data_IF_620429029497
#
_entry.id   IF_620429029497
#
_cell.length_a   1.000
_cell.length_b   1.000
_cell.length_c   1.000
_cell.angle_alpha   90.00
_cell.angle_beta   90.00
_cell.angle_gamma   90.00
#
_symmetry.space_group_name_H-M   'P 1'
#
loop_
_entity.id
_entity.type
_entity.pdbx_description
1 polymer ?
#
# COMPACT_ATOMS: atom_id res chain seq x y z
N UNK A 1 13.31 -3.03 -6.88
CA UNK A 1 14.08 -2.51 -7.86
C UNK A 1 15.20 -1.80 -6.39
N UNK A 2 16.54 -1.86 -6.26
CA UNK A 2 17.04 -1.41 -4.94
C UNK A 2 17.94 -0.11 -5.69
N UNK A 3 17.63 1.29 -4.83
CA UNK A 3 18.55 2.01 -4.77
C UNK A 3 19.88 2.36 -4.87
N UNK A 4 20.62 2.98 -5.74
CA UNK A 4 22.27 2.71 -6.05
C UNK A 4 22.48 4.10 -4.56
N UNK A 5 23.76 3.93 -4.45
CA UNK A 5 23.98 5.46 -3.45
C UNK A 5 23.66 6.79 -4.17
N UNK A 6 24.49 6.74 -5.57
CA UNK A 6 23.75 7.81 -6.37
C UNK A 6 22.53 8.46 -5.97
N UNK A 7 21.50 7.44 -6.51
CA UNK A 7 19.76 7.58 -6.15
C UNK A 7 19.84 7.82 -4.84
N UNK A 8 20.29 7.60 -4.04
CA UNK A 8 19.63 8.55 -2.27
C UNK A 8 20.05 9.33 -2.12
N UNK A 9 21.45 9.58 -3.02
CA UNK A 9 21.82 10.81 -2.38
C UNK A 9 20.99 12.18 -2.75
N UNK A 10 20.38 11.75 -4.20
CA UNK A 10 20.25 12.81 -5.17
C UNK A 10 18.44 12.99 -4.90
N UNK A 11 17.61 11.80 -4.38
CA UNK A 11 16.72 11.81 -3.47
C UNK A 11 16.15 11.69 -5.22
N UNK A 12 16.60 10.67 -6.21
CA UNK A 12 16.22 10.50 -7.48
C UNK A 12 16.77 9.07 -8.62
N UNK A 13 15.30 8.94 -9.02
CA UNK A 13 15.21 7.77 -9.63
C UNK A 13 15.92 7.75 -10.95
N UNK A 14 17.25 7.19 -11.64
CA UNK A 14 17.34 7.14 -12.75
C UNK A 14 16.47 7.21 -13.83
N UNK A 15 16.46 7.28 -15.09
CA UNK A 15 15.58 7.58 -16.12
C UNK A 15 15.69 6.37 -16.55
N UNK A 16 16.29 5.28 -16.44
CA UNK A 16 16.08 3.57 -16.58
C UNK A 16 15.38 2.76 -15.40
N UNK A 17 15.47 3.42 -14.00
CA UNK A 17 14.97 2.47 -13.24
C UNK A 17 13.34 3.65 -13.05
N UNK A 18 13.45 4.81 -13.78
CA UNK A 18 11.80 5.67 -13.48
C UNK A 18 11.03 4.53 -14.56
N UNK A 19 11.48 4.28 -15.91
CA UNK A 19 11.08 3.37 -16.96
C UNK A 19 10.96 2.25 -16.82
N UNK A 20 11.76 1.25 -16.03
CA UNK A 20 11.06 0.14 -15.40
C UNK A 20 10.12 0.42 -13.99
N UNK A 21 9.76 1.40 -13.49
CA UNK A 21 8.74 1.26 -12.49
C UNK A 21 7.44 1.41 -13.14
N UNK A 22 7.41 2.14 -14.05
CA UNK A 22 6.18 2.17 -14.79
C UNK A 22 6.12 1.89 -16.04
N UNK A 23 6.75 0.80 -16.67
CA UNK A 23 6.72 -0.46 -17.27
C UNK A 23 5.92 -1.41 -16.05
N UNK A 24 6.56 -1.67 -15.08
CA UNK A 24 5.77 -2.40 -14.18
C UNK A 24 4.66 -2.16 -13.72
N UNK A 25 4.61 -1.01 -13.31
CA UNK A 25 3.19 -0.26 -12.84
C UNK A 25 2.04 -0.88 -14.31
N UNK A 26 2.35 -0.69 -15.63
CA UNK A 26 1.47 -0.84 -16.52
C UNK A 26 1.05 -2.39 -16.92
N UNK A 27 2.45 -3.03 -16.67
CA UNK A 27 1.85 -4.77 -17.56
C UNK A 27 1.65 -5.45 -15.96
N UNK A 28 2.23 -5.39 -14.72
CA UNK A 28 2.22 -6.10 -13.64
C UNK A 28 1.29 -5.60 -12.70
N UNK A 29 0.81 -4.45 -12.81
CA UNK A 29 0.65 -3.86 -11.90
C UNK A 29 0.97 -3.47 -10.32
N UNK A 30 2.33 -3.63 -9.77
CA UNK A 30 2.89 -2.28 -9.17
C UNK A 30 4.37 -2.85 -9.10
N UNK A 31 4.77 -1.73 -8.75
CA UNK A 31 6.55 -1.94 -8.09
C UNK A 31 6.94 -2.07 -7.00
N UNK A 32 8.45 -2.53 -6.49
CA UNK A 32 8.97 -2.25 -5.38
C UNK A 32 10.16 -1.94 -5.26
N UNK A 33 10.36 -0.85 -4.37
CA UNK A 33 11.90 -0.41 -4.78
C UNK A 33 11.99 -0.71 -2.71
N UNK A 34 13.29 -0.98 -2.65
CA UNK A 34 13.92 -1.54 -1.35
C UNK A 34 14.78 -0.33 -1.36
N UNK A 35 14.87 -0.21 0.40
CA UNK A 35 15.79 0.49 0.89
C UNK A 35 15.85 2.38 0.99
N UNK A 36 13.94 2.64 0.63
CA UNK A 36 13.75 3.83 0.43
C UNK A 36 13.42 4.49 1.91
N UNK A 37 13.20 4.34 2.97
CA UNK A 37 13.62 4.98 4.04
C UNK A 37 14.69 4.45 4.48
N UNK A 38 15.71 5.69 5.43
CA UNK A 38 16.53 5.43 5.58
C UNK A 38 15.90 4.75 7.02
N UNK A 39 16.80 3.93 7.91
CA UNK A 39 17.36 2.96 8.65
C UNK A 39 16.74 3.76 10.24
N UNK A 40 17.35 5.24 10.50
CA UNK A 40 17.19 5.58 11.95
C UNK A 40 15.57 5.91 11.75
N UNK A 41 14.87 6.80 10.68
CA UNK A 41 13.63 7.43 10.62
C UNK A 41 12.58 5.99 10.84
N UNK A 42 13.31 4.83 9.81
CA UNK A 42 12.36 3.94 10.10
C UNK A 42 12.01 3.06 11.50
N UNK A 43 13.18 3.38 12.27
CA UNK A 43 12.95 2.48 13.35
C UNK A 43 12.30 3.73 14.92
N UNK A 44 12.64 4.89 14.34
CA UNK A 44 11.61 6.07 15.18
C UNK A 44 10.12 5.75 14.36
N UNK A 45 9.62 5.91 13.58
CA UNK A 45 8.17 5.62 12.91
C UNK A 45 8.01 4.49 13.73
N UNK A 46 8.61 3.47 13.42
CA UNK A 46 7.79 1.77 13.58
C UNK A 46 7.58 2.23 15.17
N UNK A 47 8.20 2.99 15.94
CA UNK A 47 7.98 2.46 17.46
C UNK A 47 7.13 3.43 17.91
N UNK A 48 6.87 4.49 16.95
CA UNK A 48 5.66 5.44 17.05
C UNK A 48 4.60 4.84 16.75
N UNK A 49 4.86 3.81 15.60
CA UNK A 49 3.15 3.54 15.24
C UNK A 49 2.59 2.19 16.21
N UNK A 50 3.63 1.57 16.59
CA UNK A 50 3.36 0.51 17.63
C UNK A 50 2.95 1.24 19.02
N UNK A 51 3.54 1.72 19.56
CA UNK A 51 3.09 2.89 20.34
C UNK A 51 1.27 2.71 20.32
N UNK A 52 1.35 3.70 19.05
CA UNK A 52 -0.28 4.19 18.77
C UNK A 52 -0.87 3.21 18.80
N UNK A 53 -0.61 2.17 17.63
CA UNK A 53 -1.46 0.61 17.22
C UNK A 53 -2.16 0.00 19.32
N UNK A 54 -0.97 0.26 19.75
CA UNK A 54 -1.53 -0.64 21.23
C UNK A 54 -2.19 0.27 21.54
N UNK A 55 -2.49 2.14 21.75
CA UNK A 55 -3.04 2.81 22.34
C UNK A 55 -4.58 2.68 21.36
N UNK A 56 -4.74 2.60 20.38
CA UNK A 56 -5.54 2.54 19.84
C UNK A 56 -6.56 1.22 19.92
N UNK A 57 -6.37 0.26 20.17
CA UNK A 57 -6.69 -1.17 20.30
C UNK A 57 -7.19 -1.68 21.91
N UNK A 58 -6.24 -0.93 22.98
CA UNK A 58 -6.75 -0.32 24.02
C UNK A 58 -8.65 0.16 24.24
N UNK A 59 -9.41 0.64 23.23
CA UNK A 59 -10.26 0.27 23.12
C UNK A 59 -11.61 -1.03 22.55
N UNK A 60 -12.09 -1.33 23.68
CA UNK A 60 -12.81 -2.58 23.47
C UNK A 60 -13.77 -2.61 22.00
N UNK A 61 -14.18 -1.30 20.93
CA UNK A 61 -14.65 -1.49 19.91
C UNK A 61 -14.06 -1.80 18.98
N UNK A 62 -12.25 -0.66 19.04
CA UNK A 62 -11.73 -1.56 17.94
C UNK A 62 -11.04 -2.65 17.90
N UNK A 63 -10.45 -3.02 19.04
CA UNK A 63 -10.23 -4.42 19.41
C UNK A 63 -11.03 -5.48 18.94
N UNK A 64 -12.15 -5.31 19.07
CA UNK A 64 -12.98 -5.78 18.26
C UNK A 64 -13.57 -6.44 17.05
N UNK A 65 -13.25 -4.89 16.41
CA UNK A 65 -13.64 -5.18 15.69
C UNK A 65 -12.24 -5.38 13.96
N UNK A 66 -11.20 -5.24 14.77
CA UNK A 66 -10.24 -5.69 13.93
C UNK A 66 -9.78 -7.01 14.31
N UNK A 67 -9.52 -7.65 15.43
CA UNK A 67 -8.95 -8.67 15.65
C UNK A 67 -10.40 -9.70 15.75
N UNK A 68 -11.29 -9.74 15.98
CA UNK A 68 -12.57 -10.57 16.01
C UNK A 68 -12.76 -10.26 14.34
N UNK A 69 -13.77 -9.73 14.08
CA UNK A 69 -14.64 -9.37 13.08
C UNK A 69 -12.94 -9.17 11.30
N UNK A 70 -12.19 -8.90 12.12
CA UNK A 70 -11.46 -8.59 10.52
C UNK A 70 -10.04 -9.98 10.91
N UNK A 71 -10.21 -10.60 11.68
CA UNK A 71 -9.25 -12.09 11.21
C UNK A 71 -7.72 -11.18 11.54
N UNK A 72 -7.85 -10.02 12.76
CA UNK A 72 -6.66 -9.59 13.47
C UNK A 72 -5.56 -9.26 11.99
N UNK A 73 -6.64 -8.71 11.12
CA UNK A 73 -6.13 -7.45 10.34
C UNK A 73 -6.55 -5.61 10.51
N UNK A 74 -5.63 -5.35 10.95
CA UNK A 74 -5.71 -4.18 11.47
C UNK A 74 -5.80 -2.49 10.77
N UNK A 75 -6.72 -2.17 10.32
CA UNK A 75 -6.42 -0.36 9.91
C UNK A 75 -6.41 0.64 10.77
N UNK A 76 -5.49 1.23 11.70
CA UNK A 76 -5.42 2.23 12.21
C UNK A 76 -5.10 3.46 11.14
N UNK A 77 -6.24 4.50 11.42
CA UNK A 77 -5.70 5.78 10.71
C UNK A 77 -4.37 6.55 11.15
N UNK A 78 -3.73 7.02 10.02
CA UNK A 78 -2.26 7.41 10.56
C UNK A 78 -2.42 8.93 11.37
N UNK A 79 -2.00 9.05 12.56
CA UNK A 79 -1.81 10.47 13.06
C UNK A 79 -1.27 11.72 12.25
N UNK A 80 -2.31 12.51 12.31
CA UNK A 80 -1.52 14.10 10.88
C UNK A 80 -0.75 14.34 12.38
N UNK A 81 0.33 13.84 12.30
CA UNK A 81 1.60 14.62 13.43
C UNK A 81 2.89 13.81 12.85
N UNK A 82 3.85 14.37 12.98
CA UNK A 82 5.54 14.04 13.24
C UNK A 82 5.41 12.58 14.01
N UNK A 83 6.44 11.26 13.90
CA UNK A 83 7.18 11.50 12.63
C UNK A 83 5.71 10.88 11.28
N UNK A 84 4.61 10.62 11.25
CA UNK A 84 3.96 10.27 10.30
C UNK A 84 3.67 11.47 9.03
N UNK A 85 3.84 12.58 9.02
CA UNK A 85 3.46 13.64 8.56
C UNK A 85 4.90 13.74 8.24
N UNK A 86 5.94 13.32 8.08
CA UNK A 86 7.43 13.51 7.73
C UNK A 86 7.33 13.25 6.25
N UNK A 87 8.40 14.34 5.41
CA UNK A 87 8.59 14.04 3.80
C UNK A 87 8.83 12.83 3.30
N UNK A 88 9.65 11.99 4.40
CA UNK A 88 9.58 11.36 4.08
C UNK A 88 8.69 10.16 3.08
N UNK A 89 7.52 10.39 4.04
CA UNK A 89 6.59 9.41 4.26
C UNK A 89 5.73 9.70 3.30
N UNK A 90 5.16 11.34 2.89
CA UNK A 90 4.03 11.63 2.84
C UNK A 90 4.54 12.44 1.11
N UNK A 91 5.87 13.15 1.28
CA UNK A 91 6.60 13.37 -0.46
C UNK A 91 7.42 12.70 -0.40
N UNK A 92 7.84 11.46 0.17
CA UNK A 92 8.56 10.89 -0.66
C UNK A 92 9.37 10.58 -2.24
N UNK A 93 10.33 11.33 -2.72
CA UNK A 93 10.57 12.21 -3.67
C UNK A 93 10.81 10.83 -4.54
N UNK A 94 11.43 9.44 -4.43
CA UNK A 94 11.04 8.39 -5.47
C UNK A 94 9.93 8.10 -6.12
N UNK A 95 8.79 8.23 -4.72
CA UNK A 95 7.56 7.72 -4.91
C UNK A 95 6.67 9.05 -5.80
N UNK A 96 6.80 10.16 -5.58
CA UNK A 96 6.88 11.46 -6.61
C UNK A 96 6.78 11.36 -7.65
N UNK A 97 8.22 11.00 -7.55
CA UNK A 97 8.43 10.79 -9.23
C UNK A 97 8.00 9.82 -9.77
N UNK A 98 6.96 8.61 -9.72
CA UNK A 98 6.49 7.70 -10.16
C UNK A 98 5.25 8.24 -10.32
N UNK A 99 4.50 8.42 -9.48
CA UNK A 99 3.01 9.15 -9.67
C UNK A 99 2.57 10.36 -10.31
N UNK A 100 3.64 11.41 -10.71
CA UNK A 100 4.20 12.32 -11.24
C UNK A 100 3.97 11.98 -12.63
N UNK A 101 4.77 10.69 -12.97
CA UNK A 101 4.66 9.91 -14.74
C UNK A 101 3.26 9.66 -14.59
N UNK A 102 2.97 8.30 -14.19
CA UNK A 102 2.16 7.37 -14.19
C UNK A 102 0.60 8.05 -13.99
N UNK A 103 0.38 9.03 -13.67
CA UNK A 103 -0.49 9.83 -13.21
C UNK A 103 -0.91 11.36 -13.92
N UNK A 104 0.29 11.71 -15.18
CA UNK A 104 0.25 13.18 -15.34
C UNK A 104 0.64 13.99 -14.68
N UNK A 105 0.64 13.84 -13.82
CA UNK A 105 1.11 15.45 -12.19
C UNK A 105 -0.13 15.91 -11.32
N UNK A 106 -1.31 15.22 -12.36
CA UNK A 106 -2.58 15.80 -11.49
C UNK A 106 -3.39 14.71 -10.55
N UNK A 107 -2.70 14.67 -9.54
CA UNK A 107 -3.02 13.39 -8.42
C UNK A 107 -3.03 13.95 -6.74
N UNK A 108 -4.11 13.74 -6.17
CA UNK A 108 -4.01 14.27 -4.44
C UNK A 108 -3.99 12.90 -3.26
N UNK A 109 -3.98 12.97 -2.77
CA UNK A 109 -3.95 11.58 -1.60
C UNK A 109 -5.38 11.62 -0.72
N UNK A 110 -5.94 10.70 -0.71
CA UNK A 110 -7.56 11.16 0.12
C UNK A 110 -7.48 10.13 1.23
N UNK A 111 -6.69 8.86 1.63
CA UNK A 111 -6.51 8.60 2.43
C UNK A 111 -4.94 7.82 3.08
N UNK A 112 -4.85 8.35 4.47
CA UNK A 112 -3.72 7.63 5.15
C UNK A 112 -4.00 6.63 6.72
N UNK A 113 -3.67 5.22 5.94
CA UNK A 113 -3.88 4.59 7.27
C UNK A 113 -2.19 3.38 7.70
N UNK A 114 -2.35 3.24 8.63
CA UNK A 114 -1.56 2.03 9.05
C UNK A 114 -2.62 0.46 8.36
N UNK A 115 -1.74 -0.36 7.67
CA UNK A 115 -2.03 -1.84 7.52
C UNK A 115 -1.06 -3.05 8.43
N UNK A 116 -2.15 -3.51 9.39
CA UNK A 116 -0.56 -4.48 10.48
C UNK A 116 -2.04 -5.68 9.76
N UNK A 117 -1.07 -6.92 9.87
CA UNK A 117 -1.78 -8.32 10.30
C UNK A 117 -0.71 -8.40 12.14
N UNK A 118 -1.68 -8.42 12.87
CA UNK A 118 -1.60 -9.21 14.12
C UNK A 118 -1.18 -10.05 14.16
N UNK A 119 0.04 -10.71 15.11
CA UNK A 119 0.60 -12.11 15.68
C UNK A 119 -1.22 -13.34 15.59
N UNK A 120 -1.03 -14.08 14.56
CA UNK A 120 -2.24 -14.97 14.84
C UNK A 120 -3.07 -14.77 13.89
N UNK A 121 -3.31 -13.54 13.04
CA UNK A 121 -4.33 -13.28 11.94
C UNK A 121 -4.42 -13.85 11.15
N UNK A 122 -5.33 -14.30 10.44
CA UNK A 122 -6.14 -15.15 9.34
C UNK A 122 -5.84 -14.78 8.30
N UNK A 123 -6.42 -15.53 6.94
CA UNK A 123 -5.92 -15.04 5.68
C UNK A 123 -7.58 -14.19 5.20
N UNK A 124 -6.92 -13.05 4.75
CA UNK A 124 -8.04 -12.46 4.19
C UNK A 124 -8.65 -12.76 2.67
N UNK A 125 -10.14 -12.55 2.31
CA UNK A 125 -10.67 -12.65 1.08
C UNK A 125 -9.73 -12.05 -0.23
N UNK A 126 -9.82 -12.75 -0.97
CA UNK A 126 -8.95 -12.49 -2.22
C UNK A 126 -10.25 -11.14 -2.75
N UNK A 127 -9.68 -9.80 -3.37
CA UNK A 127 -9.99 -8.79 -3.33
C UNK A 127 -9.42 -7.63 -4.19
N UNK A 128 -10.06 -6.89 -4.72
CA UNK A 128 -9.67 -5.39 -5.08
C UNK A 128 -10.22 -4.29 -4.34
N UNK A 129 -8.91 -2.95 -4.52
CA UNK A 129 -9.36 -2.09 -3.22
C UNK A 129 -10.25 -0.83 -4.35
N UNK A 130 -10.05 -0.89 -5.60
CA UNK A 130 -11.17 -0.27 -6.58
C UNK A 130 -11.56 -1.50 -7.95
N UNK A 131 -12.74 -1.24 -8.39
CA UNK A 131 -13.23 -1.70 -9.40
C UNK A 131 -12.45 -1.18 -10.76
N UNK A 132 -12.97 -1.26 -12.02
CA UNK A 132 -12.45 -0.70 -13.52
C UNK A 132 -13.40 0.63 -13.36
N UNK A 133 -12.74 1.57 -13.88
CA UNK A 133 -13.67 3.17 -13.73
C UNK A 133 -15.15 3.00 -14.36
N UNK A 134 -14.76 2.38 -15.66
CA UNK A 134 -16.11 2.21 -16.34
C UNK A 134 -16.24 0.66 -16.59
N UNK A 135 -17.28 0.32 -15.75
CA UNK A 135 -17.91 -1.43 -15.96
C UNK A 135 -18.53 -1.71 -17.13
N UNK A 136 -17.86 -3.16 -17.71
CA UNK A 136 -18.58 -3.60 -19.34
C UNK A 136 -17.53 -3.10 -20.43
N UNK A 137 -16.11 -1.95 -20.41
CA UNK A 137 -15.47 -2.09 -21.38
C UNK A 137 -14.59 -3.50 -21.45
N UNK A 138 -14.44 -3.58 -22.69
CA UNK A 138 -13.32 -4.92 -23.13
C UNK A 138 -11.79 -4.77 -22.91
N UNK A 139 -11.24 -4.05 -22.35
CA UNK A 139 -10.42 -3.42 -21.85
C UNK A 139 -9.90 -2.67 -20.66
N UNK A 140 -8.38 -2.74 -19.78
CA UNK A 140 -7.95 -1.93 -19.12
C UNK A 140 -8.11 -0.37 -19.35
N UNK A 141 -8.36 0.29 -18.80
CA UNK A 141 -7.79 1.87 -18.79
C UNK A 141 -6.67 2.37 -17.76
N UNK A 142 -6.11 3.15 -18.23
CA UNK A 142 -5.10 4.05 -17.42
C UNK A 142 -5.19 3.78 -16.37
N UNK A 143 -4.36 3.93 -14.99
CA UNK A 143 -4.36 3.57 -13.99
C UNK A 143 -5.01 4.84 -13.07
N UNK A 144 -5.72 4.70 -12.37
CA UNK A 144 -6.43 6.18 -11.63
C UNK A 144 -6.67 6.17 -10.09
N UNK A 145 -5.95 5.18 -9.69
CA UNK A 145 -6.03 4.94 -8.41
C UNK A 145 -5.06 4.32 -7.99
N UNK A 146 -4.23 4.61 -6.93
CA UNK A 146 -2.79 3.73 -6.51
C UNK A 146 -2.68 3.50 -5.13
N UNK A 147 -2.80 2.74 -4.40
CA UNK A 147 -1.95 2.57 -3.16
C UNK A 147 -0.40 2.51 -3.02
N UNK A 148 0.16 3.66 -2.16
CA UNK A 148 1.66 3.15 -1.57
C UNK A 148 2.05 2.77 -0.39
N UNK A 149 2.07 1.59 -0.26
CA UNK A 149 2.89 1.03 1.40
C UNK A 149 4.19 1.07 1.81
N UNK A 150 4.48 1.42 2.72
CA UNK A 150 5.56 1.88 3.02
C UNK A 150 5.87 0.52 4.60
N UNK A 151 6.50 -0.20 4.28
CA UNK A 151 7.06 -1.67 4.84
C UNK A 151 7.74 -1.04 6.85
N UNK A 152 7.26 -1.01 7.60
CA UNK A 152 8.06 -1.03 8.70
C UNK A 152 8.41 -1.78 9.37
N UNK A 153 8.54 -3.00 9.02
CA UNK A 153 9.24 -4.21 9.46
C UNK A 153 9.56 -5.20 8.13
N UNK A 154 10.47 -5.92 8.00
CA UNK A 154 10.73 -6.93 7.05
C UNK A 154 9.79 -7.81 6.71
N UNK A 155 9.09 -7.79 5.59
CA UNK A 155 7.96 -9.10 5.41
C UNK A 155 8.70 -10.02 4.69
N UNK A 156 7.79 -11.09 5.50
CA UNK A 156 8.18 -12.42 5.44
C UNK A 156 6.70 -13.44 5.19
N UNK A 157 7.13 -14.60 4.00
CA UNK A 157 6.23 -15.80 4.47
C UNK A 157 5.41 -15.95 5.64
N UNK A 158 6.41 -15.97 6.61
CA UNK A 158 5.94 -16.07 8.14
C UNK A 158 5.23 -14.91 8.52
N UNK A 159 5.02 -13.94 8.49
CA UNK A 159 4.81 -12.97 9.06
C UNK A 159 3.31 -12.18 8.39
N UNK A 160 3.02 -12.91 7.17
CA UNK A 160 2.00 -12.36 6.36
C UNK A 160 2.53 -11.54 4.85
N UNK A 161 3.33 -11.51 4.42
CA UNK A 161 3.58 -10.96 3.54
C UNK A 161 2.65 -10.99 2.51
N UNK A 162 1.67 -9.88 2.41
CA UNK A 162 0.47 -9.76 1.10
C UNK A 162 1.25 -10.26 0.00
N UNK A 163 -0.15 -11.39 -0.40
CA UNK A 163 -0.27 -11.86 -1.61
C UNK A 163 -1.03 -11.36 -2.80
N UNK A 164 -0.87 -10.92 -3.70
CA UNK A 164 -0.78 -10.35 -4.69
C UNK A 164 -0.94 -11.26 -5.91
N UNK A 165 -1.99 -11.28 -7.27
CA UNK A 165 -1.75 -11.65 -8.95
C UNK A 165 -1.31 -11.03 -9.64
N UNK A 166 0.23 -10.84 -10.37
CA UNK A 166 0.49 -9.78 -11.17
C UNK A 166 -0.63 -9.49 -12.40
N UNK A 167 -0.60 -8.71 -13.22
CA UNK A 167 -1.64 -8.08 -14.39
C UNK A 167 -2.65 -8.37 -14.19
N UNK A 168 -3.65 -8.79 -13.17
CA UNK A 168 -5.14 -8.80 -12.38
C UNK A 168 -5.51 -7.34 -12.72
N UNK A 169 -4.89 -6.72 -12.47
CA UNK A 169 -5.88 -4.97 -12.55
C UNK A 169 -6.00 -5.03 -14.37
N UNK A 170 -5.20 -5.63 -14.89
CA UNK A 170 -5.81 -5.36 -16.60
C UNK A 170 -7.27 -5.89 -16.71
N UNK A 171 -7.70 -7.17 -15.56
CA UNK A 171 -8.85 -7.97 -16.09
C UNK A 171 -10.37 -7.09 -15.65
N UNK A 172 -11.02 -6.80 -16.85
CA UNK A 172 -12.37 -6.08 -16.76
C UNK A 172 -13.36 -6.76 -16.22
N UNK A 173 -13.24 -8.36 -16.22
CA UNK A 173 -14.80 -8.54 -16.17
C UNK A 173 -14.62 -8.04 -14.24
N UNK A 174 -16.21 -7.28 -14.11
CA UNK A 174 -16.85 -6.79 -13.11
C UNK A 174 -17.66 -7.77 -12.07
N UNK A 175 -18.24 -8.61 -13.17
CA UNK A 175 -19.61 -9.47 -12.61
C UNK A 175 -19.53 -10.48 -11.98
N UNK A 176 -20.00 -10.45 -10.87
CA UNK A 176 -19.65 -11.11 -9.53
C UNK A 176 -18.47 -11.48 -9.13
N UNK A 177 -17.46 -9.81 -8.70
CA UNK A 177 -16.35 -9.92 -8.40
C UNK A 177 -15.72 -11.38 -7.49
N UNK A 178 -16.75 -11.40 -5.97
CA UNK A 178 -16.12 -12.25 -5.35
C UNK A 178 -15.76 -14.25 -6.14
N UNK A 179 -16.93 -14.25 -6.85
CA UNK A 179 -16.92 -15.62 -7.12
C UNK A 179 -16.15 -15.71 -8.58
N UNK A 180 -15.57 -14.82 -9.30
CA UNK A 180 -15.22 -14.65 -10.20
C UNK A 180 -13.26 -14.52 -10.40
N UNK A 181 -13.51 -13.53 -9.06
CA UNK A 181 -11.67 -13.71 -8.43
C UNK A 181 -11.28 -14.89 -7.52
N UNK A 182 -12.42 -15.77 -6.70
CA UNK A 182 -12.05 -16.61 -6.25
C UNK A 182 -11.23 -17.80 -6.97
N UNK A 183 -12.16 -17.63 -8.43
CA UNK A 183 -12.34 -18.88 -8.99
C UNK A 183 -10.62 -19.05 -9.97
N UNK A 184 -11.12 -17.68 -10.70
CA UNK A 184 -9.42 -16.88 -11.43
C UNK A 184 -8.12 -17.05 -10.83
N UNK A 185 -8.26 -17.01 -9.14
CA UNK A 185 -6.88 -16.54 -8.37
C UNK A 185 -6.43 -18.43 -8.45
N UNK A 186 -7.24 -19.00 -8.40
CA UNK A 186 -6.51 -20.50 -8.49
C UNK A 186 -5.68 -20.79 -9.83
N UNK A 187 -6.35 -19.98 -11.01
CA UNK A 187 -5.62 -20.50 -12.12
C UNK A 187 -4.76 -19.55 -12.35
N UNK A 188 -4.50 -18.32 -12.02
CA UNK A 188 -3.16 -17.43 -12.35
C UNK A 188 -2.44 -17.44 -11.12
N UNK A 189 -1.05 -17.49 -11.45
CA UNK A 189 -0.20 -17.32 -10.49
C UNK A 189 0.03 -16.42 -9.78
N UNK A 190 0.16 -16.30 -8.36
CA UNK A 190 0.39 -15.46 -7.56
C UNK A 190 1.72 -15.09 -6.86
N UNK A 191 1.91 -14.27 -6.33
CA UNK A 191 3.71 -13.92 -5.58
C UNK A 191 2.86 -12.98 -4.04
N UNK A 192 4.15 -13.31 -3.37
CA UNK A 192 4.39 -13.07 -1.61
C UNK A 192 4.93 -11.83 -1.81
N UNK A 193 4.86 -11.04 -1.47
CA UNK A 193 5.19 -9.43 -1.39
C UNK A 193 6.40 -9.74 -0.54
N UNK A 194 7.39 -10.37 -0.50
CA UNK A 194 8.77 -10.83 0.51
C UNK A 194 9.59 -9.62 -0.02
N UNK A 195 9.85 -8.31 1.26
CA UNK A 195 10.48 -7.61 0.95
C UNK A 195 11.11 -6.93 2.34
N UNK A 196 12.58 -5.91 2.40
CA UNK A 196 12.89 -5.33 3.53
C UNK A 196 12.35 -4.44 3.92
N UNK A 197 13.10 -4.10 4.89
CA UNK A 197 11.38 -2.87 6.33
C UNK A 197 12.21 -1.63 5.65
N UNK A 198 12.04 -0.64 5.34
CA UNK A 198 12.07 0.86 4.71
C UNK A 198 11.49 0.41 3.22
N UNK A 199 11.15 -1.07 2.62
CA UNK A 199 10.90 -0.73 1.25
C UNK A 199 9.89 -0.12 0.69
N UNK A 200 9.48 0.39 -0.11
CA UNK A 200 7.70 0.95 -0.85
C UNK A 200 7.14 0.02 -1.86
N UNK A 201 6.10 0.08 -1.75
CA UNK A 201 5.15 -0.58 -3.19
C UNK A 201 4.22 0.08 -3.78
N UNK A 202 4.66 0.64 -4.65
CA UNK A 202 3.97 1.54 -5.68
C UNK A 202 2.99 0.06 -5.96
N UNK A 203 1.08 0.05 -5.79
CA UNK A 203 0.37 -0.82 -6.43
C UNK A 203 -0.94 -0.23 -7.14
N UNK A 204 -1.25 -0.60 -8.20
CA UNK A 204 -2.74 -0.25 -8.88
C UNK A 204 -3.54 -0.92 -8.06
N UNK A 205 -4.49 0.02 -7.63
CA UNK A 205 -6.13 -0.26 -6.65
C UNK A 205 -6.86 -1.73 -7.55
N UNK A 206 -7.11 -1.79 -8.60
CA UNK A 206 -7.72 -2.64 -9.00
C UNK A 206 -6.83 -4.29 -9.05
N UNK A 207 -5.84 -4.36 -9.03
CA UNK A 207 -5.28 -5.85 -8.77
C UNK A 207 -5.47 -6.30 -7.55
N UNK A 208 -5.42 -7.15 -7.27
CA UNK A 208 -6.39 -8.21 -7.01
C UNK A 208 -4.91 -8.76 -6.01
N UNK A 209 -5.69 -8.78 -4.89
CA UNK A 209 -4.20 -9.10 -3.47
C UNK A 209 -5.28 -9.67 -2.04
N UNK A 210 -4.42 -10.17 -1.00
CA UNK A 210 -4.92 -10.23 0.33
C UNK A 210 -3.92 -9.87 1.04
N UNK A 211 -4.46 -9.46 2.28
CA UNK A 211 -3.51 -10.16 3.84
C UNK A 211 -3.36 -11.38 3.87
N UNK A 212 -1.81 -12.44 4.03
CA UNK A 212 -1.91 -13.40 4.63
C UNK A 212 -1.63 -13.37 5.72
N UNK A 213 -1.91 -14.81 6.58
CA UNK A 213 -1.76 -15.14 7.88
C UNK A 213 -0.17 -14.47 8.51
N UNK A 214 -0.55 -13.73 9.94
CA UNK A 214 1.10 -13.24 10.26
C UNK A 214 1.16 -14.73 11.64
N UNK A 215 1.71 -15.33 10.93
CA UNK A 215 2.06 -16.79 12.01
C UNK A 215 3.57 -16.45 13.03
N UNK A 216 4.31 -15.35 13.59
CA UNK A 216 4.97 -15.21 13.96
C UNK A 216 4.31 -14.20 15.50
N UNK A 217 5.05 -14.15 16.43
CA UNK A 217 5.11 -13.29 17.85
C UNK A 217 4.82 -11.72 17.62
N UNK A 218 5.40 -11.38 16.25
CA UNK A 218 5.61 -9.38 15.93
C UNK A 218 5.07 -8.82 15.37
N UNK A 219 4.32 -7.72 15.35
CA UNK A 219 3.22 -7.40 14.88
C UNK A 219 3.95 -7.14 13.27
N UNK A 220 3.19 -7.15 12.21
CA UNK A 220 3.91 -7.21 10.55
C UNK A 220 2.67 -5.87 10.28
N UNK A 221 3.58 -4.63 10.72
CA UNK A 221 2.65 -3.36 9.55
C UNK A 221 3.70 -2.30 8.74
N UNK A 222 2.84 -1.87 7.74
CA UNK A 222 3.13 -0.93 6.83
C UNK A 222 2.18 0.42 6.75
N UNK A 223 2.70 1.22 6.36
CA UNK A 223 1.71 2.49 6.32
C UNK A 223 1.21 2.38 5.01
N UNK A 224 0.18 2.79 4.34
CA UNK A 224 -0.67 2.84 2.87
C UNK A 224 -1.49 4.47 2.91
N UNK A 225 -1.07 4.84 1.91
CA UNK A 225 -1.32 6.09 1.56
C UNK A 225 -2.06 6.10 -0.26
N UNK A 226 -2.52 6.44 -0.23
CA UNK A 226 -4.06 5.95 -1.78
C UNK A 226 -3.78 7.47 -2.48
N UNK A 227 -3.60 7.51 -3.87
CA UNK A 227 -3.79 8.65 -4.27
C UNK A 227 -5.01 8.59 -5.27
N UNK A 228 -5.45 9.05 -5.92
CA UNK A 228 -6.58 9.76 -6.81
C UNK A 228 -5.92 10.65 -7.58
N UNK A 229 -6.17 10.07 -9.12
CA UNK A 229 -6.13 10.92 -10.32
C UNK A 229 -7.03 12.25 -10.03
N UNK A 230 -6.55 13.38 -10.19
CA UNK A 230 -7.59 15.13 -10.17
C UNK A 230 -8.94 15.15 -10.57
N UNK A 231 -9.16 14.36 -11.51
CA UNK A 231 -10.25 14.32 -12.50
C UNK A 231 -11.57 13.86 -11.08
N UNK A 232 -10.85 12.20 -10.58
CA UNK A 232 -11.99 11.73 -9.72
C UNK A 232 -12.61 12.61 -8.65
N UNK A 233 -13.89 12.37 -7.80
CA UNK A 233 -14.18 13.40 -6.72
C UNK A 233 -13.28 13.12 -5.98
N UNK A 234 -13.17 15.04 -5.48
CA UNK A 234 -12.30 15.56 -4.65
C UNK A 234 -12.64 15.33 -2.91
N UNK A 235 -14.00 15.45 -3.04
CA UNK A 235 -14.86 15.13 -1.94
C UNK A 235 -14.54 14.54 -0.69
N UNK A 236 -13.45 13.83 -1.50
CA UNK A 236 -12.95 12.39 -0.20
C UNK A 236 -11.43 12.74 0.29
N UNK A 237 -10.98 13.39 0.16
CA UNK A 237 -9.76 14.48 0.33
C UNK A 237 -9.68 14.37 1.99
N UNK A 238 -8.18 13.86 2.09
CA UNK A 238 -7.68 13.90 3.81
C UNK A 238 -7.81 14.74 4.17
N UNK A 239 -8.75 14.97 5.47
CA UNK A 239 -8.66 16.38 6.17
C UNK A 239 -7.82 16.11 7.45
N UNK A 240 -7.03 17.44 7.39
CA UNK A 240 -5.76 17.46 8.19
C UNK A 240 -6.33 18.48 9.46
N UNK A 241 -6.60 17.84 10.66
CA UNK A 241 -6.28 19.01 11.75
C UNK A 241 -5.94 20.05 11.70
N UNK A 242 -6.55 21.56 11.81
CA UNK A 242 -5.59 22.76 11.61
C UNK A 242 -4.35 22.54 12.82
N UNK A 243 -4.56 21.68 14.01
CA UNK A 243 -3.91 21.54 15.05
C UNK A 243 -2.44 20.87 14.71
N UNK A 244 -2.69 20.72 13.70
CA UNK A 244 -1.64 19.52 13.56
C UNK A 244 -0.52 20.50 12.06
N UNK A 245 -0.67 21.47 12.22
CA UNK A 245 0.09 22.54 11.33
C UNK A 245 1.20 23.00 12.26
N UNK A 246 0.98 23.61 13.41
CA UNK A 246 2.12 23.79 14.13
C UNK A 246 2.97 22.49 14.77
#
# INVERSE_FOLDING_TARGET
>A
MVLSPAERKNGRLSKNKLSLALRALSEVGYVVIEGVIPGDFLHEIKQVCNRTLHRYLKKEENRQHCIDDRAGHVGMSAPCKMPFMDAQIIENSFVMQILHEAMDGDFFCTFYNTNTAWPGSGVQRIHRDTKQLFPGLPFSLPMHMVVVNITLVDFTIENGATEVWPGSHLICDDQNESRINAERAQTLPSVRTVMRAGSVVVRDMRMWHRGMPNRTDTIRTMLALVYFRGFLNRDSQLTIPRSSWD
#
